data_IF_275834579312
#
_entry.id   IF_275834579312
#
_cell.length_a   1.000
_cell.length_b   1.000
_cell.length_c   1.000
_cell.angle_alpha   90.00
_cell.angle_beta   90.00
_cell.angle_gamma   90.00
#
_symmetry.space_group_name_H-M   'P 1'
#
loop_
_entity.id
_entity.type
_entity.pdbx_description
1 polymer ?
#
# COMPACT_ATOMS: atom_id res chain seq x y z
N UNK A 1 -55.88 -9.03 28.28
CA UNK A 1 -55.54 -9.11 26.86
C UNK A 1 -53.89 -8.76 27.23
N UNK A 2 -52.97 -9.42 26.30
CA UNK A 2 -51.67 -9.23 26.29
C UNK A 2 -50.55 -7.91 26.54
N UNK A 3 -49.81 -8.36 27.18
CA UNK A 3 -48.59 -9.09 26.52
C UNK A 3 -47.24 -8.48 26.79
N UNK A 4 -46.01 -9.41 26.57
CA UNK A 4 -44.91 -9.05 26.15
C UNK A 4 -43.68 -8.68 27.49
N UNK A 5 -42.91 -9.61 27.97
CA UNK A 5 -41.52 -9.49 28.61
C UNK A 5 -41.20 -8.68 27.94
N UNK A 6 -40.08 -7.38 29.10
CA UNK A 6 -38.92 -7.02 28.65
C UNK A 6 -38.12 -7.22 30.75
N UNK A 7 -36.76 -8.23 30.57
CA UNK A 7 -35.98 -8.17 31.90
C UNK A 7 -34.62 -8.42 31.05
N UNK A 8 -33.67 -7.62 31.28
CA UNK A 8 -32.15 -7.62 30.79
C UNK A 8 -31.66 -8.09 31.98
N UNK A 9 -30.90 -9.39 32.42
CA UNK A 9 -30.51 -10.08 33.29
C UNK A 9 -28.94 -9.46 33.09
N UNK A 10 -28.07 -8.68 33.75
CA UNK A 10 -26.88 -8.37 34.44
C UNK A 10 -26.97 -8.41 35.91
N UNK A 11 -25.60 -8.74 35.98
CA UNK A 11 -24.39 -8.56 36.66
C UNK A 11 -24.20 -9.82 37.87
N UNK A 12 -23.85 -10.51 37.78
CA UNK A 12 -22.82 -11.31 39.25
C UNK A 12 -22.80 -11.01 40.39
N UNK A 13 -22.13 -12.39 41.00
CA UNK A 13 -21.22 -12.10 42.19
C UNK A 13 -21.72 -12.96 43.47
N UNK A 14 -21.48 -14.25 43.83
CA UNK A 14 -21.33 -14.60 45.36
C UNK A 14 -20.07 -16.01 44.70
N UNK A 15 -18.78 -15.32 45.78
CA UNK A 15 -18.00 -15.63 46.75
C UNK A 15 -18.54 -17.02 47.13
N UNK A 16 -17.33 -17.48 48.09
CA UNK A 16 -17.08 -19.02 48.39
C UNK A 16 -17.20 -19.27 49.84
N UNK A 17 -17.52 -20.91 49.92
CA UNK A 17 -16.86 -21.36 51.50
C UNK A 17 -17.24 -22.51 50.95
N UNK A 18 -16.50 -23.71 52.07
CA UNK A 18 -15.40 -23.77 52.90
C UNK A 18 -14.85 -25.39 53.15
N UNK A 19 -13.93 -25.34 53.89
CA UNK A 19 -13.12 -26.55 54.09
C UNK A 19 -14.32 -28.23 55.15
N UNK A 20 -13.40 -29.11 54.36
CA UNK A 20 -13.10 -30.34 55.70
C UNK A 20 -12.78 -31.82 55.05
N UNK A 21 -11.81 -33.00 54.45
CA UNK A 21 -11.43 -33.45 55.26
C UNK A 21 -12.03 -34.81 55.35
N UNK A 22 -11.51 -36.19 55.28
CA UNK A 22 -10.26 -36.39 55.30
C UNK A 22 -10.21 -38.14 54.90
N UNK A 23 -8.91 -38.93 54.79
CA UNK A 23 -8.60 -40.12 55.01
C UNK A 23 -7.41 -40.53 53.84
N UNK A 24 -6.69 -41.05 54.28
CA UNK A 24 -5.39 -42.19 53.78
C UNK A 24 -5.96 -43.29 53.36
N UNK A 25 -5.81 -43.81 51.93
CA UNK A 25 -5.17 -45.62 52.19
C UNK A 25 -3.86 -45.73 50.76
N UNK A 26 -3.13 -46.24 51.24
CA UNK A 26 -2.09 -47.39 50.27
C UNK A 26 -2.07 -47.34 49.11
N UNK A 27 -0.82 -47.09 48.18
CA UNK A 27 -0.06 -48.04 47.52
C UNK A 27 -0.29 -48.16 45.78
N UNK A 28 0.34 -47.70 45.22
CA UNK A 28 0.24 -48.17 43.35
C UNK A 28 1.69 -47.00 42.71
N UNK A 29 3.02 -47.27 42.95
CA UNK A 29 4.12 -46.66 41.84
C UNK A 29 3.34 -46.81 40.58
N UNK A 30 3.23 -46.32 39.73
CA UNK A 30 3.74 -46.67 38.05
C UNK A 30 3.91 -45.45 37.63
N UNK A 31 5.07 -45.56 36.67
CA UNK A 31 6.02 -44.79 36.21
C UNK A 31 5.26 -43.88 34.93
N UNK A 32 5.44 -42.55 35.09
CA UNK A 32 4.81 -41.80 34.07
C UNK A 32 6.20 -41.65 33.57
N UNK A 33 6.06 -41.97 31.60
CA UNK A 33 6.79 -41.79 31.09
C UNK A 33 7.61 -40.09 30.96
N UNK A 34 8.71 -39.78 30.87
CA UNK A 34 8.99 -38.75 31.00
C UNK A 34 9.31 -38.84 29.69
N UNK A 35 8.44 -37.48 29.05
CA UNK A 35 9.01 -37.14 27.49
C UNK A 35 9.82 -36.33 27.87
N UNK A 36 11.42 -37.08 27.11
CA UNK A 36 12.34 -36.45 27.01
C UNK A 36 12.16 -35.10 25.94
N UNK A 37 12.85 -34.08 26.38
CA UNK A 37 13.00 -32.67 25.60
C UNK A 37 14.21 -33.48 23.97
N UNK A 38 13.11 -33.01 23.29
CA UNK A 38 13.81 -32.95 21.91
C UNK A 38 15.54 -32.43 21.72
N UNK A 39 16.70 -32.93 21.63
CA UNK A 39 17.74 -32.53 21.60
C UNK A 39 17.56 -31.17 20.56
N UNK A 40 18.37 -30.07 20.92
CA UNK A 40 18.59 -28.83 20.23
C UNK A 40 19.25 -28.87 18.91
N UNK A 41 19.17 -29.23 18.05
CA UNK A 41 19.79 -29.15 16.38
C UNK A 41 20.79 -29.01 17.04
N UNK A 42 22.29 -29.65 16.40
CA UNK A 42 23.65 -29.52 16.85
C UNK A 42 23.55 -28.45 15.86
N UNK A 43 25.10 -27.67 15.63
CA UNK A 43 25.79 -26.50 15.27
C UNK A 43 25.37 -26.73 13.14
N UNK A 44 25.74 -27.97 12.60
CA UNK A 44 25.86 -28.19 11.85
C UNK A 44 24.54 -28.70 11.18
N UNK A 45 23.47 -29.03 11.98
CA UNK A 45 21.87 -28.89 11.26
C UNK A 45 21.31 -27.78 11.06
N UNK A 46 21.84 -26.63 12.09
CA UNK A 46 22.01 -25.35 11.37
C UNK A 46 21.93 -24.25 10.70
N UNK A 47 23.23 -24.57 10.30
CA UNK A 47 23.94 -24.52 8.89
C UNK A 47 23.44 -24.82 7.43
N UNK A 48 23.00 -25.99 7.30
CA UNK A 48 22.42 -26.95 6.69
C UNK A 48 20.51 -26.41 6.57
N UNK A 49 20.22 -26.03 7.87
CA UNK A 49 18.93 -25.64 7.67
C UNK A 49 18.59 -24.05 7.22
N UNK A 50 19.86 -23.33 7.77
CA UNK A 50 19.93 -21.63 6.90
C UNK A 50 20.63 -21.54 5.41
N UNK A 51 20.86 -22.94 4.65
CA UNK A 51 21.67 -22.85 3.44
C UNK A 51 20.11 -23.02 2.19
N UNK A 52 19.49 -24.25 3.13
CA UNK A 52 18.50 -24.67 2.25
C UNK A 52 17.00 -24.08 2.29
N UNK A 53 16.54 -23.00 3.51
CA UNK A 53 15.91 -21.61 3.45
C UNK A 53 16.46 -20.56 2.66
N UNK A 54 17.64 -20.66 2.47
CA UNK A 54 17.96 -19.63 1.31
C UNK A 54 17.65 -20.26 0.14
N UNK A 55 18.34 -20.89 -0.91
CA UNK A 55 17.92 -21.95 -1.44
C UNK A 55 15.60 -21.82 -1.88
N UNK A 56 15.72 -22.07 -0.75
CA UNK A 56 13.99 -21.85 -0.85
C UNK A 56 13.21 -20.50 -1.63
N UNK A 57 13.81 -19.55 -0.80
CA UNK A 57 13.58 -18.56 -1.01
C UNK A 57 13.70 -17.80 -2.16
N UNK A 58 15.12 -18.13 -2.88
CA UNK A 58 15.83 -17.75 -4.43
C UNK A 58 14.17 -18.53 -5.12
N UNK A 59 14.66 -19.57 -5.12
CA UNK A 59 13.80 -20.64 -6.05
C UNK A 59 12.16 -19.97 -6.11
N UNK A 60 11.38 -19.83 -5.60
CA UNK A 60 10.04 -19.49 -5.08
C UNK A 60 10.26 -17.83 -5.34
N UNK A 61 11.11 -16.59 -5.47
CA UNK A 61 10.98 -15.51 -6.23
C UNK A 61 11.16 -15.72 -7.27
N UNK A 62 12.18 -16.43 -7.83
CA UNK A 62 12.29 -16.99 -9.31
C UNK A 62 10.78 -17.12 -9.99
N UNK A 63 10.32 -18.28 -9.21
CA UNK A 63 8.88 -18.57 -8.94
C UNK A 63 7.50 -17.38 -10.02
N UNK A 64 7.52 -17.04 -8.99
CA UNK A 64 6.81 -15.68 -8.88
C UNK A 64 6.99 -14.72 -10.14
N UNK A 65 8.25 -14.31 -10.70
CA UNK A 65 8.29 -13.43 -11.22
C UNK A 65 8.36 -13.95 -12.83
N UNK A 66 7.98 -15.49 -12.48
CA UNK A 66 7.80 -16.20 -14.16
C UNK A 66 6.86 -16.02 -13.94
N UNK A 67 5.53 -15.82 -12.92
CA UNK A 67 4.20 -16.29 -12.85
C UNK A 67 4.25 -14.83 -13.48
N UNK A 68 4.17 -13.45 -12.98
CA UNK A 68 3.97 -12.21 -12.96
C UNK A 68 4.49 -11.65 -14.62
N UNK A 69 5.24 -12.29 -15.09
CA UNK A 69 5.63 -12.17 -16.42
C UNK A 69 4.80 -13.00 -17.41
N UNK A 70 4.45 -14.53 -17.05
CA UNK A 70 3.08 -14.96 -17.96
C UNK A 70 1.66 -14.24 -17.77
N UNK A 71 1.32 -13.48 -16.65
CA UNK A 71 0.32 -12.84 -16.13
C UNK A 71 -0.19 -11.75 -16.95
N UNK A 72 1.69 -10.87 -17.14
CA UNK A 72 1.63 -9.57 -18.09
C UNK A 72 1.34 -9.98 -19.37
N UNK A 73 2.05 -11.55 -20.13
CA UNK A 73 1.51 -11.59 -21.75
C UNK A 73 0.16 -11.87 -21.88
N UNK A 74 -0.37 -12.75 -20.82
CA UNK A 74 -2.08 -12.80 -20.83
C UNK A 74 -3.03 -11.58 -21.13
N UNK A 75 -2.50 -10.71 -20.15
CA UNK A 75 -2.97 -9.34 -20.18
C UNK A 75 -3.06 -8.87 -21.12
N UNK A 76 -1.62 -8.43 -21.75
CA UNK A 76 -1.45 -8.08 -23.31
C UNK A 76 -2.28 -8.36 -24.28
N UNK A 77 -2.17 -9.65 -24.13
CA UNK A 77 -3.18 -10.56 -25.78
C UNK A 77 -5.02 -10.46 -25.56
N UNK A 78 -4.75 -10.50 -24.08
CA UNK A 78 -6.83 -10.19 -24.36
C UNK A 78 -7.34 -8.63 -24.21
N UNK A 79 -6.23 -7.44 -23.26
CA UNK A 79 -7.02 -6.37 -22.99
C UNK A 79 -5.81 -5.16 -23.65
N UNK A 80 -4.95 -6.04 -24.68
CA UNK A 80 -4.02 -4.67 -25.12
C UNK A 80 -3.53 -3.98 -24.28
N UNK A 81 -3.23 -2.74 -24.63
CA UNK A 81 -2.81 -1.11 -23.98
C UNK A 81 -2.84 -1.53 -22.86
N UNK A 82 -4.57 -1.56 -22.35
CA UNK A 82 -5.13 -1.85 -21.07
C UNK A 82 -4.31 -2.62 -20.12
N UNK A 83 -3.58 -3.57 -20.57
CA UNK A 83 -2.93 -4.46 -19.71
C UNK A 83 -1.45 -3.81 -19.45
N UNK A 84 -0.85 -2.96 -20.25
CA UNK A 84 0.18 -2.26 -19.53
C UNK A 84 -0.77 -1.67 -18.30
N UNK A 85 -0.86 -0.30 -18.11
CA UNK A 85 -1.76 -0.03 -16.81
C UNK A 85 -2.35 -0.94 -16.08
N UNK A 86 -2.19 -2.50 -16.36
CA UNK A 86 -2.04 -2.74 -14.72
C UNK A 86 -1.16 -3.43 -13.70
N UNK A 87 -0.85 -3.09 -12.68
CA UNK A 87 0.19 -3.59 -11.81
C UNK A 87 -0.23 -5.05 -11.29
N UNK A 88 0.85 -5.90 -11.25
CA UNK A 88 0.48 -7.29 -10.97
C UNK A 88 1.20 -7.48 -9.83
N UNK A 89 0.77 -7.88 -8.41
CA UNK A 89 1.28 -8.43 -7.18
C UNK A 89 1.24 -10.23 -7.31
N UNK A 90 2.26 -10.81 -7.26
CA UNK A 90 1.45 -12.62 -6.73
C UNK A 90 2.62 -13.39 -5.75
N UNK A 91 1.76 -13.88 -5.49
CA UNK A 91 2.74 -14.53 -4.15
C UNK A 91 1.94 -15.57 -3.94
N UNK A 92 2.74 -16.63 -3.75
CA UNK A 92 2.05 -18.49 -3.87
C UNK A 92 1.29 -18.53 -4.52
N UNK A 93 0.93 -18.16 -5.77
CA UNK A 93 -0.36 -18.51 -7.08
C UNK A 93 -1.40 -17.72 -6.83
N UNK A 94 -1.07 -16.68 -5.30
CA UNK A 94 -2.50 -15.58 -5.10
C UNK A 94 -1.91 -13.98 -5.90
N UNK A 95 -2.85 -13.93 -6.65
CA UNK A 95 -2.68 -12.53 -7.42
C UNK A 95 -3.87 -11.77 -7.14
N UNK A 96 -2.94 -9.86 -7.20
CA UNK A 96 -3.63 -8.88 -6.62
C UNK A 96 -3.34 -8.13 -8.28
N UNK A 97 -4.18 -7.62 -8.54
CA UNK A 97 -4.37 -7.41 -9.98
C UNK A 97 -5.23 -5.69 -9.76
N UNK A 98 -4.39 -4.44 -9.92
CA UNK A 98 -5.16 -3.24 -10.16
C UNK A 98 -4.37 -1.99 -10.30
N UNK A 99 -5.26 -1.00 -10.87
CA UNK A 99 -4.83 -0.16 -11.92
C UNK A 99 -5.96 0.43 -12.34
N UNK A 100 -5.48 1.41 -13.74
CA UNK A 100 -6.86 1.74 -14.07
C UNK A 100 -6.84 1.65 -16.00
N UNK A 101 -8.05 1.08 -16.12
CA UNK A 101 -7.87 0.61 -17.94
C UNK A 101 -9.39 1.64 -18.19
N UNK A 102 -8.66 1.75 -19.62
CA UNK A 102 -9.65 2.83 -20.51
C UNK A 102 -11.29 2.30 -21.04
N UNK A 103 -11.13 1.07 -21.00
CA UNK A 103 -12.47 -0.07 -21.63
C UNK A 103 -13.12 -0.38 -20.47
N UNK A 104 -14.36 -0.58 -20.54
CA UNK A 104 -15.36 -1.73 -19.26
C UNK A 104 -14.69 -3.01 -19.62
N UNK A 105 -14.98 -3.51 -20.97
CA UNK A 105 -14.73 -4.50 -21.28
C UNK A 105 -13.43 -4.99 -20.75
N UNK A 106 -12.65 -4.13 -20.68
CA UNK A 106 -11.09 -4.47 -19.93
C UNK A 106 -11.21 -5.21 -18.56
N UNK A 107 -12.28 -3.75 -17.60
CA UNK A 107 -12.26 -4.51 -16.40
C UNK A 107 -12.89 -6.21 -16.09
N UNK A 108 -13.79 -6.09 -17.19
CA UNK A 108 -14.27 -7.81 -16.74
C UNK A 108 -12.80 -9.02 -17.08
N UNK A 109 -12.43 -8.23 -18.76
CA UNK A 109 -11.67 -9.57 -18.92
C UNK A 109 -10.17 -9.89 -18.06
N UNK A 110 -9.60 -8.59 -17.85
CA UNK A 110 -8.32 -8.48 -16.54
C UNK A 110 -7.97 -9.86 -15.87
N UNK A 111 -9.30 -10.27 -14.82
CA UNK A 111 -9.42 -10.95 -13.59
C UNK A 111 -9.47 -12.20 -14.37
N UNK A 112 -10.09 -12.40 -15.77
CA UNK A 112 -10.15 -13.45 -16.44
C UNK A 112 -8.93 -14.17 -17.22
N UNK A 113 -8.18 -13.32 -18.14
CA UNK A 113 -7.16 -13.09 -18.37
C UNK A 113 -6.07 -13.86 -17.18
N UNK A 114 -6.11 -13.12 -16.28
CA UNK A 114 -5.24 -13.84 -15.17
C UNK A 114 -5.47 -15.08 -14.85
N UNK A 115 -6.88 -15.71 -14.26
CA UNK A 115 -6.80 -16.64 -13.62
C UNK A 115 -6.57 -17.86 -14.88
N UNK A 116 -6.64 -17.36 -16.10
CA UNK A 116 -6.64 -18.63 -17.14
C UNK A 116 -5.14 -18.85 -17.58
N UNK A 117 -3.78 -18.00 -16.23
CA UNK A 117 -2.62 -18.04 -16.31
C UNK A 117 -1.99 -20.24 -15.37
N UNK A 118 -1.63 -20.46 -16.00
CA UNK A 118 -1.16 -22.00 -15.22
C UNK A 118 -0.39 -21.52 -14.22
N UNK A 119 -1.08 -22.05 -12.63
CA UNK A 119 -0.21 -21.46 -11.59
C UNK A 119 -0.71 -20.30 -10.87
N UNK A 120 -1.47 -19.75 -11.27
CA UNK A 120 -2.53 -19.18 -10.30
C UNK A 120 -4.06 -19.89 -9.91
N UNK A 121 -3.69 -19.65 -8.30
CA UNK A 121 -4.80 -20.17 -7.28
C UNK A 121 -5.84 -19.37 -7.14
N UNK A 122 -5.75 -17.57 -7.35
CA UNK A 122 -6.87 -17.28 -6.93
C UNK A 122 -6.33 -15.81 -7.33
N UNK A 123 -7.15 -15.14 -8.03
CA UNK A 123 -7.08 -13.50 -8.29
C UNK A 123 -8.19 -12.71 -7.81
N UNK A 124 -7.33 -11.71 -6.74
CA UNK A 124 -8.00 -10.15 -6.23
C UNK A 124 -8.28 -9.24 -7.72
N UNK A 125 -8.99 -8.65 -8.14
CA UNK A 125 -9.08 -7.76 -9.04
C UNK A 125 -9.55 -6.35 -8.20
N UNK A 126 -8.79 -5.70 -8.57
CA UNK A 126 -9.20 -3.87 -7.73
C UNK A 126 -9.35 -3.12 -9.19
N UNK A 127 -8.65 -3.45 -10.23
CA UNK A 127 -8.89 -2.79 -11.52
C UNK A 127 -10.50 -2.01 -11.39
N UNK A 128 -10.15 -0.56 -12.30
CA UNK A 128 -11.16 0.14 -12.50
C UNK A 128 -11.17 0.61 -13.86
N UNK A 129 -12.13 1.59 -13.69
CA UNK A 129 -12.37 1.97 -15.03
C UNK A 129 -11.58 3.40 -15.35
N UNK A 130 -10.98 3.93 -15.96
CA UNK A 130 -10.45 5.23 -16.33
C UNK A 130 -11.34 5.87 -17.16
N UNK A 131 -12.32 7.02 -16.44
CA UNK A 131 -13.73 7.51 -16.72
C UNK A 131 -12.39 8.90 -17.46
N UNK A 132 -12.37 8.79 -18.36
CA UNK A 132 -11.42 9.81 -19.45
C UNK A 132 -10.81 10.88 -19.58
N UNK A 133 -10.61 10.87 -18.18
CA UNK A 133 -9.46 11.45 -16.85
C UNK A 133 -8.67 10.74 -16.28
N UNK A 134 -7.41 11.08 -16.76
CA UNK A 134 -6.15 10.06 -16.02
C UNK A 134 -5.89 9.00 -16.89
N UNK A 135 -4.58 9.25 -17.29
CA UNK A 135 -3.18 8.73 -17.50
C UNK A 135 -2.82 8.53 -15.57
N UNK A 136 -1.18 7.91 -15.88
CA UNK A 136 -1.31 7.65 -14.66
C UNK A 136 -1.55 9.01 -14.01
N UNK A 137 -2.17 9.22 -12.64
CA UNK A 137 -2.10 10.24 -11.76
C UNK A 137 -2.22 9.49 -10.17
N UNK A 138 -1.55 9.82 -9.36
CA UNK A 138 -2.03 9.27 -8.25
C UNK A 138 -3.47 9.40 -7.42
N UNK A 139 -3.70 8.76 -6.52
CA UNK A 139 -5.08 8.84 -6.09
C UNK A 139 -5.48 10.15 -5.78
N UNK A 140 -6.85 10.47 -5.86
CA UNK A 140 -7.76 11.27 -4.95
C UNK A 140 -8.62 11.99 -5.92
N UNK A 141 -9.96 11.52 -6.75
CA UNK A 141 -11.21 12.31 -6.99
C UNK A 141 -12.16 11.73 -7.05
N UNK A 142 -12.62 12.31 -5.64
CA UNK A 142 -14.17 12.21 -5.31
C UNK A 142 -14.51 13.18 -3.78
N UNK A 143 -14.77 14.23 -4.00
CA UNK A 143 -15.30 14.93 -3.50
C UNK A 143 -16.02 16.28 -4.26
N UNK A 144 -16.95 16.34 -5.23
CA UNK A 144 -17.62 17.20 -6.54
C UNK A 144 -17.71 18.52 -5.89
N UNK A 145 -17.08 19.04 -5.26
CA UNK A 145 -16.98 20.67 -4.99
C UNK A 145 -15.71 21.54 -3.95
N UNK A 146 -15.86 20.79 -3.72
CA UNK A 146 -14.25 21.31 -2.84
C UNK A 146 -13.19 20.38 -3.49
N UNK A 147 -13.35 19.25 -4.04
CA UNK A 147 -12.09 18.68 -4.77
C UNK A 147 -11.86 19.15 -5.95
N UNK A 148 -12.76 19.93 -6.63
CA UNK A 148 -12.62 21.17 -8.04
C UNK A 148 -11.60 21.67 -7.84
N UNK A 149 -11.83 22.22 -6.25
CA UNK A 149 -10.56 23.40 -5.63
C UNK A 149 -9.28 22.73 -5.77
N UNK A 150 -9.13 21.73 -5.00
CA UNK A 150 -8.01 20.66 -4.74
C UNK A 150 -7.20 20.29 -5.54
N UNK A 151 -7.74 19.91 -6.50
CA UNK A 151 -8.01 19.29 -8.04
C UNK A 151 -6.75 20.41 -8.80
N UNK A 152 -8.02 21.23 -8.92
CA UNK A 152 -7.12 22.90 -9.52
C UNK A 152 -5.93 23.63 -8.86
N UNK A 153 -5.83 23.21 -7.44
CA UNK A 153 -4.80 23.57 -6.61
C UNK A 153 -3.61 22.37 -6.17
N UNK A 154 -3.93 21.30 -6.89
CA UNK A 154 -3.10 20.41 -6.79
C UNK A 154 -2.19 20.09 -8.42
N UNK A 155 -3.00 20.48 -9.46
CA UNK A 155 -2.65 20.68 -10.75
C UNK A 155 -1.35 22.04 -11.02
N UNK A 156 -2.15 23.08 -10.09
CA UNK A 156 -1.24 24.21 -10.15
C UNK A 156 -0.26 24.23 -9.39
N UNK A 157 0.11 23.50 -8.26
CA UNK A 157 1.24 22.55 -7.58
C UNK A 157 1.89 21.73 -8.75
N UNK A 158 1.46 20.92 -9.76
CA UNK A 158 2.33 19.61 -10.36
C UNK A 158 2.77 20.86 -11.35
N UNK A 159 1.94 22.02 -11.79
CA UNK A 159 2.73 22.75 -12.53
C UNK A 159 3.28 23.59 -12.30
N UNK A 160 3.24 24.12 -11.65
CA UNK A 160 4.85 25.10 -10.76
C UNK A 160 6.13 24.34 -10.10
N UNK A 161 6.24 23.03 -9.75
CA UNK A 161 6.64 22.20 -9.59
C UNK A 161 7.73 21.81 -10.56
N UNK A 162 7.01 21.71 -12.19
CA UNK A 162 7.33 21.13 -13.44
C UNK A 162 8.54 22.91 -13.76
N UNK A 163 7.59 23.31 -13.56
CA UNK A 163 8.43 24.95 -14.23
C UNK A 163 9.88 25.17 -13.35
N UNK A 164 9.68 24.94 -11.92
CA UNK A 164 10.90 25.18 -10.77
C UNK A 164 12.07 24.29 -11.76
N UNK A 165 11.57 22.57 -11.81
CA UNK A 165 12.48 21.63 -12.39
C UNK A 165 13.35 22.12 -13.15
N UNK A 166 12.18 22.76 -14.47
CA UNK A 166 12.87 23.50 -15.42
C UNK A 166 13.82 23.83 -15.63
N UNK A 167 13.66 25.00 -14.57
CA UNK A 167 14.38 26.18 -14.65
C UNK A 167 15.69 26.11 -13.70
N UNK A 168 15.72 25.32 -12.30
CA UNK A 168 16.16 25.04 -11.40
C UNK A 168 16.66 23.68 -10.95
N UNK A 169 16.40 22.93 -12.27
CA UNK A 169 16.97 21.89 -11.86
C UNK A 169 16.68 21.04 -10.52
N UNK A 170 18.42 20.56 -10.40
CA UNK A 170 18.56 20.02 -8.84
C UNK A 170 18.21 20.67 -7.42
N UNK A 171 17.88 21.72 -7.38
CA UNK A 171 17.76 22.68 -6.88
C UNK A 171 15.95 22.59 -6.52
N UNK A 172 15.51 22.28 -7.53
CA UNK A 172 13.67 22.44 -7.07
C UNK A 172 13.24 21.00 -6.12
N UNK A 173 14.75 19.80 -6.10
CA UNK A 173 13.89 19.18 -5.41
C UNK A 173 13.73 19.02 -3.73
N UNK A 174 14.43 20.53 -3.55
CA UNK A 174 14.76 20.86 -1.98
C UNK A 174 13.91 22.13 -1.64
N UNK A 175 13.18 22.22 -2.76
CA UNK A 175 11.98 23.31 -2.81
C UNK A 175 10.45 22.81 -2.33
N UNK A 176 9.88 22.87 -1.47
CA UNK A 176 9.08 22.59 -1.09
C UNK A 176 7.65 23.43 -1.75
N UNK A 177 6.66 23.05 -2.36
CA UNK A 177 5.56 23.82 -3.27
C UNK A 177 4.44 23.25 -2.84
N UNK A 178 3.20 24.42 -2.37
CA UNK A 178 2.10 23.96 -1.91
C UNK A 178 1.57 25.15 -2.35
N UNK A 179 0.41 24.61 -3.69
CA UNK A 179 -0.42 26.20 -3.51
C UNK A 179 -2.05 25.54 -3.01
N UNK A 180 -2.89 27.01 -2.76
CA UNK A 180 -4.17 26.87 -2.39
C UNK A 180 -4.87 28.34 -2.51
N UNK A 181 -5.81 27.58 -3.48
CA UNK A 181 -6.77 28.80 -4.16
C UNK A 181 -5.59 29.77 -4.97
N UNK A 182 -5.27 29.25 -5.43
CA UNK A 182 -4.33 30.48 -6.40
C UNK A 182 -3.25 31.09 -5.65
N UNK A 183 -3.06 30.59 -4.12
CA UNK A 183 -2.08 31.47 -3.62
C UNK A 183 -0.76 30.10 -3.43
N UNK A 184 0.89 30.29 -4.07
CA UNK A 184 1.52 29.26 -4.33
C UNK A 184 2.79 29.96 -2.86
N UNK A 185 2.61 29.04 -1.86
CA UNK A 185 4.03 29.07 -1.22
C UNK A 185 5.03 28.02 -1.14
N UNK A 186 5.82 28.81 -1.27
CA UNK A 186 7.13 28.12 -1.60
C UNK A 186 8.06 27.84 -0.38
N UNK A 187 8.77 26.79 -0.12
CA UNK A 187 9.54 26.82 1.63
C UNK A 187 10.68 26.17 0.49
N UNK A 188 11.62 25.83 1.51
CA UNK A 188 12.86 24.85 1.63
C UNK A 188 14.33 25.83 1.37
N UNK A 189 15.56 25.31 1.37
CA UNK A 189 16.67 25.40 0.71
C UNK A 189 17.39 25.92 -0.54
N UNK A 190 17.81 27.52 -0.41
CA UNK A 190 18.20 27.23 -2.08
C UNK A 190 19.92 27.76 -1.53
N UNK A 191 20.39 27.67 -2.28
CA UNK A 191 22.15 27.50 -2.38
C UNK A 191 22.44 29.33 -3.09
N UNK A 192 21.54 29.90 -3.21
CA UNK A 192 22.47 31.41 -3.26
C UNK A 192 20.91 32.30 -3.25
N UNK A 193 21.09 33.48 -3.24
CA UNK A 193 20.29 34.80 -3.95
C UNK A 193 19.37 34.57 -5.17
N UNK A 194 20.57 34.51 -5.90
CA UNK A 194 19.67 34.27 -7.41
C UNK A 194 18.85 33.69 -8.01
N UNK A 195 19.03 32.16 -7.14
CA UNK A 195 18.21 31.02 -7.48
C UNK A 195 16.95 31.22 -6.79
N UNK A 196 16.82 31.61 -5.51
CA UNK A 196 15.88 32.36 -4.64
C UNK A 196 14.90 33.11 -5.70
N UNK A 197 15.50 34.27 -6.10
CA UNK A 197 14.81 35.63 -7.22
C UNK A 197 14.38 34.84 -8.17
N UNK A 198 14.99 33.45 -8.95
CA UNK A 198 14.54 32.92 -10.07
C UNK A 198 13.12 32.16 -9.82
N UNK A 199 13.03 31.47 -8.48
CA UNK A 199 12.32 30.24 -8.02
C UNK A 199 11.08 31.66 -7.80
N UNK A 200 11.04 32.02 -7.43
CA UNK A 200 10.02 33.63 -6.75
C UNK A 200 9.66 33.99 -8.55
N UNK A 201 10.65 34.59 -9.62
CA UNK A 201 9.73 34.96 -10.55
C UNK A 201 9.12 33.93 -11.59
N UNK A 202 9.84 32.51 -11.34
CA UNK A 202 9.36 31.43 -11.90
C UNK A 202 7.88 31.43 -11.64
N UNK A 203 7.10 31.03 -10.30
CA UNK A 203 6.29 30.78 -10.27
C UNK A 203 5.23 31.99 -9.93
N UNK A 204 5.73 33.51 -10.03
CA UNK A 204 4.78 34.17 -10.36
C UNK A 204 4.71 34.48 -11.67
N UNK A 205 5.20 33.48 -12.76
CA UNK A 205 5.00 33.42 -14.24
C UNK A 205 4.06 32.60 -14.66
N UNK A 206 3.79 32.05 -13.60
CA UNK A 206 3.02 30.46 -13.62
C UNK A 206 1.30 30.96 -13.51
N UNK A 207 0.66 30.47 -15.01
CA UNK A 207 -0.82 30.86 -14.92
C UNK A 207 -0.97 29.81 -14.05
N UNK A 208 -2.47 30.90 -13.34
CA UNK A 208 -3.51 30.55 -12.21
C UNK A 208 -2.75 31.10 -11.00
N UNK A 209 -1.56 31.67 -10.32
CA UNK A 209 -0.81 32.45 -9.88
C UNK A 209 -1.32 33.36 -10.09
N UNK A 210 -2.25 33.65 -8.23
CA UNK A 210 -2.34 35.11 -7.77
C UNK A 210 -1.35 35.97 -6.92
N UNK A 211 -0.93 35.07 -6.08
CA UNK A 211 0.06 35.79 -4.84
C UNK A 211 0.96 34.26 -4.58
N UNK A 212 2.29 34.86 -4.39
CA UNK A 212 3.55 34.03 -4.20
C UNK A 212 3.64 34.43 -2.38
N UNK A 213 4.22 33.25 -2.05
CA UNK A 213 4.52 33.31 -0.39
C UNK A 213 5.87 32.83 -0.50
N UNK A 214 6.90 33.61 -0.30
CA UNK A 214 8.02 32.97 -0.06
C UNK A 214 8.52 32.87 1.06
N UNK A 215 9.11 31.64 1.31
CA UNK A 215 9.57 30.99 3.00
C UNK A 215 10.88 30.31 2.39
N UNK A 216 11.92 30.50 0.92
CA UNK A 216 13.07 30.33 0.68
C UNK A 216 14.35 30.97 2.11
N UNK A 217 15.05 29.75 2.24
CA UNK A 217 15.84 30.53 3.29
C UNK A 217 17.40 29.75 2.26
N UNK A 218 18.01 31.13 2.17
CA UNK A 218 19.24 30.88 1.63
C UNK A 218 20.09 30.58 2.57
N UNK A 219 20.80 29.33 1.82
CA UNK A 219 22.24 28.75 2.69
C UNK A 219 23.30 29.94 2.32
N UNK A 220 24.01 30.44 3.13
CA UNK A 220 25.04 31.14 3.22
C UNK A 220 26.58 30.67 2.77
#
# INVERSE_FOLDING_TARGET
MMGGARRRGGVRAVAGCAALGVALAAVGVRAAERATPTPAPGPAARVGGAIDHAWEQVTDSVGEALLVTRIRVALLDRIKEDGLRVSIVAHGGAVELSGAVKRRSSVELAPRAAAAVKGVSSVRSLVTLADGSQGPEPPVARVVGSVERTVADALLDARVKARLLEQLGKVAFRIDVDAAEGVVTISGTVPDAARRRLAVRVVTGTTGVTAVRDLLTVKE
#
